data_IF_451449003131
#
_entry.id   IF_451449003131
#
_cell.length_a   1.000
_cell.length_b   1.000
_cell.length_c   1.000
_cell.angle_alpha   90.00
_cell.angle_beta   90.00
_cell.angle_gamma   90.00
#
_symmetry.space_group_name_H-M   'P 1'
#
loop_
_entity.id
_entity.type
_entity.pdbx_description
1 polymer ?
#
# COMPACT_ATOMS: atom_id res chain seq x y z
N UNK A 1 -4.52 17.04 7.09
CA UNK A 1 -3.05 17.23 7.39
C UNK A 1 -2.69 16.15 8.42
N UNK A 2 -1.61 15.73 7.61
CA UNK A 2 -0.61 14.69 8.72
C UNK A 2 1.01 15.29 8.88
N UNK A 3 0.97 15.49 10.34
CA UNK A 3 2.14 16.23 10.82
C UNK A 3 3.10 15.63 11.54
N UNK A 4 4.38 16.03 11.74
CA UNK A 4 5.73 15.32 12.55
C UNK A 4 5.74 16.18 12.99
N UNK A 5 6.25 15.91 14.38
CA UNK A 5 6.45 17.07 15.41
C UNK A 5 5.90 18.25 15.38
N UNK A 6 4.63 18.76 14.75
CA UNK A 6 4.19 19.93 14.60
C UNK A 6 3.67 20.47 13.05
N UNK A 7 4.68 19.77 11.85
CA UNK A 7 5.45 19.95 10.72
C UNK A 7 5.04 19.21 9.98
N UNK A 8 4.35 19.95 8.73
CA UNK A 8 3.36 19.00 7.81
C UNK A 8 4.51 17.68 7.07
N UNK A 9 4.08 16.62 7.23
CA UNK A 9 4.46 15.06 7.26
C UNK A 9 4.55 14.30 5.81
N UNK A 10 4.76 14.43 5.18
CA UNK A 10 4.33 14.05 3.97
C UNK A 10 5.30 12.46 3.42
N UNK A 11 3.86 11.68 3.28
CA UNK A 11 4.63 9.83 3.54
C UNK A 11 5.23 9.85 2.00
N UNK A 12 6.13 9.67 2.00
CA UNK A 12 7.36 8.77 0.79
C UNK A 12 7.57 7.50 1.24
N UNK A 13 6.87 6.50 0.82
CA UNK A 13 6.65 5.15 1.27
C UNK A 13 6.48 3.93 -0.22
N UNK A 14 7.80 2.97 0.39
CA UNK A 14 7.23 1.67 -0.88
C UNK A 14 6.93 0.77 0.25
N UNK A 15 6.29 -0.38 -0.37
CA UNK A 15 5.29 -1.70 0.26
C UNK A 15 6.57 -2.42 0.31
N UNK A 16 6.92 -3.39 1.56
CA UNK A 16 7.96 -4.01 1.24
C UNK A 16 7.44 -5.50 1.02
N UNK A 17 8.32 -6.42 1.01
CA UNK A 17 7.97 -8.02 1.07
C UNK A 17 9.25 -8.20 1.46
N UNK A 18 9.04 -8.97 2.72
CA UNK A 18 10.72 -9.66 3.72
C UNK A 18 10.98 -10.82 2.94
N UNK A 19 10.80 -11.41 1.35
CA UNK A 19 11.22 -11.91 0.91
C UNK A 19 12.85 -11.72 -0.10
N UNK A 20 13.64 -12.38 -0.60
CA UNK A 20 14.98 -12.20 -0.90
C UNK A 20 15.10 -13.35 -2.01
N UNK A 21 15.71 -13.19 -2.90
CA UNK A 21 16.41 -13.62 -3.84
C UNK A 21 16.74 -15.35 -3.93
N UNK A 22 17.80 -15.33 -2.89
CA UNK A 22 18.53 -16.40 -2.23
C UNK A 22 17.54 -17.42 -1.02
N UNK A 23 17.30 -16.47 -0.09
CA UNK A 23 17.20 -17.13 1.26
C UNK A 23 15.07 -17.69 0.97
N UNK A 24 14.65 -17.00 -0.45
CA UNK A 24 13.16 -16.34 -0.15
C UNK A 24 12.61 -15.54 1.03
N UNK A 25 11.58 -16.39 2.20
CA UNK A 25 11.15 -15.79 3.05
C UNK A 25 12.14 -15.31 4.65
N UNK A 26 13.25 -16.27 3.95
CA UNK A 26 14.26 -15.36 5.49
C UNK A 26 14.91 -14.52 4.92
N UNK A 27 14.77 -13.73 5.38
CA UNK A 27 15.43 -12.06 5.65
C UNK A 27 17.08 -12.49 6.45
N UNK A 28 18.36 -12.04 6.00
CA UNK A 28 19.06 -11.67 7.05
C UNK A 28 19.53 -10.63 7.30
N UNK A 29 20.12 -10.62 8.38
CA UNK A 29 20.56 -8.83 8.79
C UNK A 29 21.01 -7.94 7.23
N UNK A 30 22.27 -8.51 6.77
CA UNK A 30 22.51 -7.68 5.19
C UNK A 30 21.62 -7.40 4.52
N UNK A 31 20.78 -8.88 3.94
CA UNK A 31 19.58 -8.43 3.27
C UNK A 31 19.21 -7.30 3.61
N UNK A 32 18.50 -7.24 5.06
CA UNK A 32 17.67 -6.04 5.41
C UNK A 32 17.94 -4.73 5.39
N UNK A 33 18.97 -5.05 5.58
CA UNK A 33 20.31 -3.16 5.52
C UNK A 33 20.27 -3.02 4.73
N UNK A 34 20.63 -3.95 3.41
CA UNK A 34 20.53 -3.62 1.89
C UNK A 34 19.19 -2.81 1.53
N UNK A 35 17.93 -3.78 1.38
CA UNK A 35 16.80 -3.26 1.37
C UNK A 35 16.57 -1.70 2.06
N UNK A 36 16.86 -1.55 3.17
CA UNK A 36 17.00 -0.27 3.77
C UNK A 36 17.70 1.06 3.41
N UNK A 37 18.66 0.59 2.99
CA UNK A 37 19.75 1.30 2.02
C UNK A 37 19.07 1.60 1.35
N UNK A 38 19.02 1.02 -0.19
CA UNK A 38 18.00 1.14 -1.17
C UNK A 38 16.75 2.18 -0.72
N UNK A 39 15.99 1.51 0.40
CA UNK A 39 14.62 2.22 0.17
C UNK A 39 14.80 4.11 0.58
N UNK A 40 16.14 3.54 1.55
CA UNK A 40 16.65 5.62 2.05
C UNK A 40 17.11 6.00 0.89
N UNK A 41 17.79 5.17 0.15
CA UNK A 41 18.58 5.74 -0.88
C UNK A 41 17.28 6.07 -2.29
N UNK A 42 16.27 5.76 -2.59
CA UNK A 42 14.89 6.33 -3.47
C UNK A 42 14.65 8.08 -2.62
N UNK A 43 15.06 8.08 -1.42
CA UNK A 43 14.00 9.34 -0.78
C UNK A 43 12.86 8.92 0.11
N UNK A 44 12.82 8.27 0.19
CA UNK A 44 11.48 7.19 1.35
C UNK A 44 11.76 7.46 2.56
N UNK A 45 10.57 8.02 2.76
CA UNK A 45 10.53 8.15 5.15
C UNK A 45 10.15 7.06 5.44
N UNK A 46 9.06 5.96 4.52
CA UNK A 46 8.06 5.28 5.12
C UNK A 46 8.01 3.73 4.50
N UNK A 47 7.91 2.88 5.05
CA UNK A 47 8.15 1.24 4.17
C UNK A 47 6.25 1.00 4.90
N UNK A 48 6.01 0.07 4.41
CA UNK A 48 4.62 -0.11 4.43
C UNK A 48 4.77 -1.59 4.66
N UNK A 49 4.43 -2.59 5.57
CA UNK A 49 4.69 -3.95 6.16
C UNK A 49 3.37 -4.37 5.86
N UNK A 50 2.76 -5.56 4.43
CA UNK A 50 1.93 -6.11 4.20
C UNK A 50 1.28 -6.99 5.09
N UNK A 51 2.05 -6.91 6.13
CA UNK A 51 1.95 -8.30 7.20
C UNK A 51 2.80 -7.59 8.57
N UNK A 52 2.74 -8.03 10.04
CA UNK A 52 3.63 -8.12 11.03
C UNK A 52 4.92 -8.83 10.76
N UNK A 53 6.18 -8.43 10.09
CA UNK A 53 7.13 -8.78 10.44
C UNK A 53 7.72 -8.89 11.51
N UNK A 54 9.12 -9.71 11.35
CA UNK A 54 9.91 -10.33 12.16
C UNK A 54 10.42 -8.70 13.00
N UNK A 55 10.50 -8.92 14.66
CA UNK A 55 10.93 -7.75 15.50
C UNK A 55 12.27 -6.96 14.70
N UNK A 56 13.04 -7.45 14.83
CA UNK A 56 14.71 -7.44 14.24
C UNK A 56 14.09 -5.95 12.92
N UNK A 57 13.17 -6.46 12.07
CA UNK A 57 13.28 -5.56 10.61
C UNK A 57 12.17 -4.12 11.88
N UNK A 58 11.66 -3.61 12.76
CA UNK A 58 11.17 -2.58 13.37
C UNK A 58 12.86 -1.94 14.28
N UNK A 59 13.30 -2.64 14.76
CA UNK A 59 14.66 -2.68 15.82
C UNK A 59 15.59 -1.57 14.35
N UNK A 60 15.60 -2.12 13.32
CA UNK A 60 16.28 -1.48 11.97
C UNK A 60 15.53 -0.60 11.52
N UNK A 61 14.64 0.10 11.76
CA UNK A 61 13.23 1.01 11.37
C UNK A 61 13.80 1.98 11.98
N UNK A 62 13.37 1.89 13.54
CA UNK A 62 13.86 2.47 14.57
C UNK A 62 15.33 3.55 14.47
N UNK A 63 16.00 2.40 13.87
CA UNK A 63 17.62 2.97 14.27
C UNK A 63 17.75 3.72 12.89
N UNK A 64 17.34 3.18 11.86
CA UNK A 64 17.52 3.87 10.43
C UNK A 64 16.54 5.22 10.18
N UNK A 65 15.86 5.54 11.20
CA UNK A 65 14.57 6.65 11.27
C UNK A 65 13.92 6.38 9.89
N UNK A 66 12.79 5.56 9.47
CA UNK A 66 12.09 5.05 8.98
C UNK A 66 10.96 4.59 9.43
N UNK A 67 9.81 5.03 8.98
CA UNK A 67 8.33 5.12 9.53
C UNK A 67 7.87 3.85 9.15
N UNK A 68 7.37 3.09 9.77
CA UNK A 68 6.59 2.06 9.30
C UNK A 68 4.94 2.39 9.16
N UNK A 69 4.23 1.82 7.86
CA UNK A 69 2.91 1.26 8.38
C UNK A 69 2.61 -0.06 8.86
N UNK A 70 2.58 -0.50 9.94
CA UNK A 70 2.33 -2.03 10.17
C UNK A 70 0.90 -2.79 9.66
N UNK A 71 0.57 -3.51 9.29
CA UNK A 71 -1.05 -4.50 8.72
C UNK A 71 -1.05 -5.80 9.34
N UNK A 72 -2.23 -5.86 9.76
CA UNK A 72 -2.19 -7.48 9.57
C UNK A 72 -2.81 -8.05 8.59
N UNK A 73 -2.55 -9.35 8.04
CA UNK A 73 -2.78 -9.97 6.84
C UNK A 73 -4.34 -10.36 6.46
N UNK A 74 -5.29 -9.55 6.85
CA UNK A 74 -6.92 -9.86 6.79
C UNK A 74 -7.00 -8.69 5.34
N UNK A 75 -6.70 -9.64 4.55
CA UNK A 75 -6.86 -9.42 2.75
C UNK A 75 -7.53 -9.81 1.99
N UNK A 76 -8.29 -8.90 1.13
CA UNK A 76 -9.58 -9.40 0.44
C UNK A 76 -10.65 -10.12 1.60
N UNK A 77 -11.02 -10.16 2.51
CA UNK A 77 -11.74 -10.70 3.41
C UNK A 77 -13.28 -10.58 2.69
N UNK A 78 -14.25 -11.23 3.24
CA UNK A 78 -15.54 -11.42 2.28
C UNK A 78 -16.14 -12.35 1.03
N UNK A 79 -14.86 -13.28 1.00
CA UNK A 79 -15.01 -14.15 -0.60
C UNK A 79 -15.68 -15.51 0.17
N UNK A 80 -16.59 -15.91 -1.01
CA UNK A 80 -17.38 -17.07 -0.36
C UNK A 80 -16.48 -18.09 0.49
N UNK A 81 -16.88 -19.02 1.47
CA UNK A 81 -15.96 -19.68 2.50
C UNK A 81 -15.49 -18.56 3.83
N UNK A 82 -15.60 -17.38 4.06
CA UNK A 82 -15.05 -16.68 4.83
C UNK A 82 -16.12 -16.61 5.52
N UNK A 83 -15.78 -16.38 6.80
CA UNK A 83 -16.94 -16.26 7.87
C UNK A 83 -16.39 -15.52 9.33
N UNK A 84 -16.82 -15.60 10.40
CA UNK A 84 -16.65 -15.00 11.67
C UNK A 84 -15.12 -14.90 12.14
N UNK A 85 -15.21 -16.45 11.92
CA UNK A 85 -13.64 -17.02 12.18
C UNK A 85 -12.37 -16.13 11.58
N UNK A 86 -12.44 -15.49 10.47
CA UNK A 86 -11.61 -14.62 9.53
C UNK A 86 -11.42 -13.58 10.71
N UNK A 87 -12.67 -13.17 11.17
CA UNK A 87 -12.19 -11.45 11.94
C UNK A 87 -12.01 -12.00 13.36
N UNK A 88 -12.29 -13.08 13.52
CA UNK A 88 -11.64 -13.59 14.93
C UNK A 88 -10.02 -13.71 15.27
N UNK A 89 -9.18 -14.26 14.46
CA UNK A 89 -8.27 -14.54 13.97
C UNK A 89 -8.00 -13.36 13.48
N UNK A 90 -8.43 -11.88 12.80
CA UNK A 90 -7.79 -10.66 12.54
C UNK A 90 -8.30 -10.24 14.28
N UNK A 91 -9.21 -9.81 14.66
CA UNK A 91 -8.70 -9.68 16.24
C UNK A 91 -7.60 -9.38 16.90
N UNK A 92 -7.77 -11.08 17.44
CA UNK A 92 -6.33 -11.95 17.74
C UNK A 92 -5.03 -11.23 17.54
N UNK A 93 -4.63 -11.32 16.09
CA UNK A 93 -3.56 -10.87 15.25
C UNK A 93 -3.07 -9.06 15.73
N UNK A 94 -4.43 -8.48 15.37
CA UNK A 94 -4.47 -6.78 15.79
C UNK A 94 -3.90 -6.94 17.06
N UNK A 95 -4.86 -7.30 17.67
CA UNK A 95 -4.13 -7.37 19.40
C UNK A 95 -2.40 -7.67 19.46
N UNK A 96 -2.17 -8.78 19.21
CA UNK A 96 -0.92 -9.04 19.24
C UNK A 96 0.18 -7.93 18.55
N UNK A 97 0.02 -7.76 17.36
CA UNK A 97 0.68 -6.81 16.24
C UNK A 97 0.94 -5.61 17.20
N UNK A 98 -0.41 -4.90 18.04
CA UNK A 98 -0.30 -3.66 19.00
C UNK A 98 0.57 -3.61 19.82
N UNK A 99 0.04 -4.94 20.69
CA UNK A 99 0.82 -5.28 21.79
C UNK A 99 2.58 -5.59 21.61
N UNK A 100 2.78 -5.95 20.68
CA UNK A 100 4.15 -6.40 20.68
C UNK A 100 5.17 -5.46 19.66
N UNK A 101 4.75 -4.45 18.97
CA UNK A 101 5.01 -3.08 18.40
C UNK A 101 4.62 -1.86 18.88
N UNK A 102 3.87 -1.87 20.10
CA UNK A 102 3.78 -0.28 20.43
C UNK A 102 4.47 0.21 20.49
N UNK A 103 6.13 -0.48 20.89
CA UNK A 103 7.00 0.50 21.67
C UNK A 103 8.10 1.03 20.56
N UNK A 104 7.78 0.88 19.28
CA UNK A 104 8.62 1.01 18.36
C UNK A 104 8.32 2.37 18.03
N UNK A 105 9.19 3.39 17.91
CA UNK A 105 9.20 4.59 17.44
C UNK A 105 8.45 5.04 16.00
N UNK A 106 9.28 3.79 15.41
CA UNK A 106 9.41 4.14 13.64
C UNK A 106 7.95 3.51 12.83
N UNK A 107 7.50 2.67 14.22
CA UNK A 107 5.77 2.20 14.29
C UNK A 107 4.94 3.47 13.94
N UNK A 108 4.09 4.21 13.33
CA UNK A 108 3.34 5.47 13.24
C UNK A 108 2.26 5.02 12.92
N UNK A 109 1.86 4.02 12.06
CA UNK A 109 0.07 4.11 11.17
C UNK A 109 -0.46 2.28 11.52
N UNK A 110 -1.14 2.10 12.37
CA UNK A 110 -2.29 0.60 12.00
C UNK A 110 -3.23 0.96 11.06
N UNK A 111 -2.85 -0.44 9.95
CA UNK A 111 -3.55 -1.07 9.19
C UNK A 111 -4.15 -2.19 9.44
N UNK A 112 -5.73 -2.07 9.68
CA UNK A 112 -6.45 -3.06 10.25
C UNK A 112 -7.08 -4.44 8.82
N UNK A 113 -6.75 -4.10 7.69
CA UNK A 113 -7.07 -4.60 6.80
C UNK A 113 -6.97 -4.11 5.16
N UNK A 114 -6.89 -4.89 4.38
CA UNK A 114 -6.48 -4.46 2.90
C UNK A 114 -7.53 -5.02 1.74
N UNK A 115 -8.33 -4.06 0.60
CA UNK A 115 -8.56 -4.80 -0.03
C UNK A 115 -10.01 -5.46 0.28
N UNK A 116 -11.26 -5.30 1.41
CA UNK A 116 -12.02 -5.89 2.06
C UNK A 116 -13.17 -5.83 1.05
N UNK A 117 -13.85 -6.37 1.08
CA UNK A 117 -15.26 -7.15 0.18
C UNK A 117 -16.60 -5.62 0.74
N UNK A 118 -16.01 -4.98 1.13
CA UNK A 118 -17.09 -3.70 1.55
C UNK A 118 -18.68 -3.59 1.04
N UNK A 119 -18.56 -4.49 -0.24
CA UNK A 119 -19.42 -4.07 -0.68
C UNK A 119 -20.09 -5.76 -2.00
N UNK A 120 -20.94 -5.99 -2.20
CA UNK A 120 -21.43 -7.21 -2.75
C UNK A 120 -20.40 -7.28 -4.21
N UNK A 121 -19.93 -8.51 -4.54
CA UNK A 121 -19.24 -8.25 -5.89
C UNK A 121 -20.27 -8.88 -7.29
N UNK A 122 -21.02 -9.81 -6.95
CA UNK A 122 -21.98 -10.14 -7.53
C UNK A 122 -23.52 -10.45 -6.82
N UNK A 123 -24.48 -10.58 -7.45
CA UNK A 123 -25.80 -10.42 -7.02
C UNK A 123 -26.51 -11.41 -5.82
N UNK A 124 -27.05 -11.64 -5.12
CA UNK A 124 -27.66 -12.78 -3.97
C UNK A 124 -27.17 -12.37 -2.63
N UNK A 125 -28.20 -13.09 -2.09
CA UNK A 125 -28.32 -12.67 -0.53
C UNK A 125 -26.85 -13.51 0.04
N UNK A 126 -26.13 -14.40 -0.25
CA UNK A 126 -24.71 -14.55 0.66
C UNK A 126 -23.69 -13.12 0.66
N UNK A 127 -23.58 -13.12 -1.20
CA UNK A 127 -22.94 -11.66 -1.14
C UNK A 127 -23.33 -10.73 -0.38
N UNK A 128 -24.48 -10.19 -0.11
CA UNK A 128 -25.08 -9.56 0.78
C UNK A 128 -24.53 -9.21 2.43
N UNK A 129 -24.84 -10.20 2.37
CA UNK A 129 -24.82 -11.39 4.08
C UNK A 129 -23.07 -10.76 4.16
N UNK A 130 -22.21 -11.11 3.76
CA UNK A 130 -20.94 -11.44 3.25
C UNK A 130 -19.95 -9.60 3.27
N UNK A 131 -20.84 -8.84 2.47
CA UNK A 131 -20.35 -7.48 2.66
C UNK A 131 -20.41 -6.75 3.63
N UNK A 132 -21.81 -7.14 4.24
CA UNK A 132 -22.52 -6.13 5.82
C UNK A 132 -21.44 -6.77 7.20
N UNK A 133 -20.92 -7.91 7.20
CA UNK A 133 -20.08 -8.91 7.93
C UNK A 133 -18.66 -7.96 8.08
N UNK A 134 -18.13 -8.24 6.72
CA UNK A 134 -17.04 -7.09 6.10
C UNK A 134 -17.14 -5.83 6.42
N UNK A 135 -18.08 -4.94 6.68
CA UNK A 135 -18.47 -3.45 6.89
C UNK A 135 -18.19 -3.32 8.87
N UNK A 136 -19.10 -4.31 8.74
CA UNK A 136 -18.88 -4.28 10.46
C UNK A 136 -17.87 -4.88 11.32
N UNK A 137 -16.95 -5.61 10.70
CA UNK A 137 -15.99 -6.34 10.82
C UNK A 137 -14.98 -5.50 11.08
N UNK A 138 -14.58 -5.11 9.73
CA UNK A 138 -13.65 -3.86 9.66
C UNK A 138 -14.08 -2.40 10.68
N UNK A 139 -15.32 -2.21 10.92
CA UNK A 139 -15.56 -0.78 11.90
C UNK A 139 -15.25 -1.78 13.48
N UNK A 140 -15.36 -2.89 13.84
CA UNK A 140 -15.03 -3.52 15.03
C UNK A 140 -13.79 -3.39 14.96
N UNK A 141 -12.64 -3.83 14.01
CA UNK A 141 -11.15 -3.56 14.28
C UNK A 141 -10.63 -2.24 14.37
N UNK A 142 -11.12 -1.21 13.78
CA UNK A 142 -10.36 0.05 14.06
C UNK A 142 -10.75 0.67 14.88
N UNK A 143 -12.12 -0.11 16.13
CA UNK A 143 -12.44 0.44 17.14
C UNK A 143 -11.68 0.03 18.10
N UNK A 144 -11.29 -0.99 18.23
CA UNK A 144 -10.03 -2.23 18.83
C UNK A 144 -8.84 -1.51 18.56
N UNK A 145 -8.60 -1.19 16.97
CA UNK A 145 -6.92 -0.54 17.65
C UNK A 145 -7.04 1.21 18.03
N UNK A 146 -7.76 1.80 17.90
CA UNK A 146 -8.38 2.92 18.40
C UNK A 146 -8.08 2.61 19.96
N UNK A 147 -8.79 1.73 20.48
CA UNK A 147 -8.86 1.15 22.09
C UNK A 147 -7.24 0.27 22.57
N UNK A 148 -6.86 0.53 21.66
CA UNK A 148 -5.31 -0.98 22.42
C UNK A 148 -4.39 -0.19 22.11
N UNK A 149 -4.32 1.43 21.62
CA UNK A 149 -3.66 2.20 20.86
C UNK A 149 -4.24 3.29 20.59
N UNK A 150 -4.48 4.51 21.02
CA UNK A 150 -4.59 5.93 20.77
C UNK A 150 -4.06 6.62 20.23
N UNK A 151 -2.64 6.40 20.56
CA UNK A 151 -1.55 7.64 20.20
C UNK A 151 -1.36 7.24 18.92
N UNK A 152 -1.85 6.24 18.19
CA UNK A 152 -1.43 6.12 16.17
C UNK A 152 -3.07 6.17 15.30
N UNK A 153 -2.67 6.61 14.37
CA UNK A 153 -3.94 6.68 13.30
C UNK A 153 -4.08 5.42 12.90
N UNK A 154 -5.40 4.84 12.60
CA UNK A 154 -5.86 3.61 12.00
C UNK A 154 -6.18 3.72 10.83
N UNK A 155 -5.77 3.36 9.44
CA UNK A 155 -6.14 2.48 8.47
C UNK A 155 -6.48 1.49 7.98
N UNK A 156 -7.77 1.61 7.02
CA UNK A 156 -8.18 0.26 6.09
C UNK A 156 -7.98 0.50 4.72
N UNK A 157 -6.76 -0.06 4.27
CA UNK A 157 -6.92 0.44 2.33
C UNK A 157 -7.63 -0.21 1.50
N UNK A 158 -8.48 0.43 0.98
CA UNK A 158 -9.70 0.23 -0.03
C UNK A 158 -9.37 0.35 -1.53
N UNK A 159 -9.78 -0.37 -2.01
CA UNK A 159 -9.74 -0.76 -3.90
C UNK A 159 -11.51 0.10 -4.26
N UNK A 160 -12.16 0.21 -3.27
CA UNK A 160 -13.86 0.53 -3.38
C UNK A 160 -14.11 1.75 -3.30
N UNK A 161 -12.83 2.98 -3.65
CA UNK A 161 -13.41 4.05 -3.04
C UNK A 161 -14.14 4.72 -4.85
N UNK A 162 -14.73 6.24 -4.75
CA UNK A 162 -15.06 6.96 -3.53
C UNK A 162 -15.69 6.34 -2.18
N UNK A 163 -16.53 5.60 -2.68
CA UNK A 163 -18.08 5.41 -1.44
C UNK A 163 -17.49 3.91 -0.75
N UNK A 164 -16.29 4.42 -0.08
CA UNK A 164 -16.18 3.02 0.74
C UNK A 164 -17.18 3.08 1.95
N UNK A 165 -17.74 1.92 2.78
CA UNK A 165 -18.85 2.63 3.64
C UNK A 165 -17.63 2.24 5.08
N UNK A 166 -16.29 2.03 5.12
CA UNK A 166 -15.37 2.03 6.06
C UNK A 166 -14.77 3.66 6.43
N UNK A 167 -14.50 4.39 5.54
CA UNK A 167 -14.18 5.68 5.26
C UNK A 167 -14.38 6.17 6.38
N UNK A 168 -15.51 6.71 6.77
CA UNK A 168 -16.12 7.51 8.52
C UNK A 168 -15.38 6.94 9.19
N UNK A 169 -15.24 5.86 9.54
CA UNK A 169 -14.46 5.30 10.61
C UNK A 169 -12.90 5.09 10.44
N UNK A 170 -12.02 4.96 9.65
CA UNK A 170 -10.61 5.45 9.43
C UNK A 170 -10.47 6.81 9.85
N UNK A 171 -9.22 7.10 10.03
CA UNK A 171 -8.53 8.46 10.89
C UNK A 171 -7.74 8.98 9.25
N UNK A 172 -7.55 8.28 8.18
CA UNK A 172 -7.12 8.67 7.34
C UNK A 172 -8.35 7.89 5.93
N UNK A 173 -7.96 8.54 4.63
CA UNK A 173 -8.60 8.10 3.57
C UNK A 173 -7.98 7.29 3.01
N UNK A 174 -7.69 5.64 3.40
CA UNK A 174 -6.49 5.16 2.31
C UNK A 174 -7.00 4.40 1.16
N UNK A 175 -6.75 4.64 0.13
CA UNK A 175 -6.90 4.52 -1.05
C UNK A 175 -5.75 3.85 -1.94
N UNK A 176 -5.97 2.51 -2.53
CA UNK A 176 -4.93 1.71 -3.14
C UNK A 176 -5.71 2.15 -5.14
N UNK A 177 -4.87 2.63 -5.74
CA UNK A 177 -5.18 3.73 -6.94
C UNK A 177 -4.00 2.47 -8.38
N UNK A 178 -5.34 2.07 -8.83
CA UNK A 178 -5.31 1.54 -9.87
C UNK A 178 -6.01 1.77 -11.02
N UNK A 179 -5.90 2.87 -12.05
CA UNK A 179 -6.50 3.61 -12.82
C UNK A 179 -6.35 2.38 -13.98
N UNK A 180 -7.14 2.38 -15.19
CA UNK A 180 -6.87 1.51 -16.14
C UNK A 180 -6.90 2.48 -17.62
N UNK A 181 -6.41 2.10 -18.50
CA UNK A 181 -6.49 2.57 -19.85
C UNK A 181 -7.18 1.49 -20.87
N UNK A 182 -7.79 1.72 -21.90
CA UNK A 182 -7.68 1.04 -23.27
C UNK A 182 -6.73 0.65 -23.48
N UNK A 183 -5.53 1.42 -23.89
CA UNK A 183 -4.08 0.96 -24.96
C UNK A 183 -3.25 1.55 -23.59
N UNK A 184 -2.29 0.51 -22.96
CA UNK A 184 -1.40 0.80 -22.24
C UNK A 184 -0.04 1.24 -22.41
N UNK A 185 0.10 2.22 -23.32
CA UNK A 185 1.10 3.24 -23.38
C UNK A 185 0.91 4.54 -22.55
N UNK A 186 1.82 5.59 -23.09
CA UNK A 186 1.95 6.50 -22.44
C UNK A 186 1.13 7.73 -22.89
N UNK A 187 0.36 7.60 -23.63
CA UNK A 187 -0.04 8.68 -24.74
C UNK A 187 -1.38 8.01 -23.80
N UNK A 188 -1.68 7.74 -23.24
CA UNK A 188 -2.85 7.40 -22.36
C UNK A 188 -3.21 7.90 -20.91
N UNK A 189 -1.58 8.00 -20.61
CA UNK A 189 -1.53 8.46 -18.93
C UNK A 189 -2.52 9.68 -18.90
N UNK A 190 -2.25 10.88 -19.81
CA UNK A 190 -3.44 12.02 -19.44
C UNK A 190 -4.71 11.43 -18.96
N UNK A 191 -5.18 10.60 -19.78
CA UNK A 191 -6.71 9.99 -19.59
C UNK A 191 -6.63 9.40 -18.59
N UNK A 192 -5.73 8.53 -18.18
CA UNK A 192 -5.59 7.76 -16.77
C UNK A 192 -5.47 8.80 -15.73
N UNK A 193 -5.32 9.91 -15.26
CA UNK A 193 -4.73 11.25 -14.65
C UNK A 193 -5.82 11.56 -14.47
N UNK A 194 -6.88 11.95 -15.61
CA UNK A 194 -8.29 12.79 -15.56
C UNK A 194 -9.34 12.30 -14.58
N UNK A 195 -9.23 10.57 -14.85
CA UNK A 195 -10.21 9.76 -13.99
C UNK A 195 -10.07 9.39 -12.74
N UNK A 196 -8.17 9.51 -12.21
CA UNK A 196 -7.92 9.60 -11.43
C UNK A 196 -8.58 10.47 -10.24
N UNK A 197 -8.02 11.96 -11.26
CA UNK A 197 -8.58 13.25 -10.80
C UNK A 197 -10.17 13.06 -10.04
N UNK A 198 -11.21 12.99 -11.18
CA UNK A 198 -12.65 12.42 -10.79
C UNK A 198 -13.04 11.70 -9.76
N UNK A 199 -12.13 10.83 -9.39
CA UNK A 199 -12.82 9.86 -8.24
C UNK A 199 -11.82 10.83 -7.17
N UNK A 200 -10.63 10.82 -7.01
CA UNK A 200 -10.26 11.75 -6.22
C UNK A 200 -11.23 13.06 -5.34
N UNK A 201 -11.82 13.39 -6.42
CA UNK A 201 -12.43 14.75 -6.18
C UNK A 201 -13.64 14.34 -5.56
N UNK A 202 -14.62 13.19 -6.02
CA UNK A 202 -15.52 12.66 -5.43
C UNK A 202 -15.39 12.34 -4.31
N UNK A 203 -14.17 11.57 -3.71
CA UNK A 203 -14.05 11.09 -2.66
C UNK A 203 -13.76 12.57 -1.86
N UNK A 204 -12.87 13.19 -2.13
CA UNK A 204 -13.21 14.41 -0.99
C UNK A 204 -14.38 15.50 -0.96
N UNK A 205 -15.00 15.24 -1.81
CA UNK A 205 -16.27 15.92 -1.56
C UNK A 205 -17.46 14.91 -0.41
N UNK A 206 -17.45 13.53 -0.80
CA UNK A 206 -17.76 12.92 0.41
C UNK A 206 -17.53 12.77 1.85
N UNK A 207 -16.25 12.81 1.64
CA UNK A 207 -15.06 13.17 3.08
C UNK A 207 -14.07 14.39 3.13
N UNK A 208 -14.76 15.91 3.12
CA UNK A 208 -14.27 17.02 3.01
C UNK A 208 -13.29 17.33 4.04
N UNK A 209 -13.18 16.54 5.41
CA UNK A 209 -12.43 16.76 6.51
C UNK A 209 -11.36 16.04 6.19
N UNK A 210 -11.46 14.58 5.87
CA UNK A 210 -10.35 13.87 5.57
C UNK A 210 -8.80 13.84 4.87
N UNK A 211 -7.48 13.71 5.25
CA UNK A 211 -6.53 13.38 4.77
C UNK A 211 -6.56 12.21 3.54
N UNK A 212 -6.19 12.51 2.57
CA UNK A 212 -6.32 11.28 1.58
C UNK A 212 -4.55 10.55 1.41
N UNK A 213 -4.47 9.25 1.71
CA UNK A 213 -2.97 8.43 1.79
C UNK A 213 -3.49 7.46 0.63
N UNK A 214 -2.56 7.93 -0.33
CA UNK A 214 -2.48 6.87 -1.61
C UNK A 214 -2.09 5.50 -1.03
N UNK A 215 -2.24 4.39 -0.13
CA UNK A 215 -1.54 3.19 -0.27
C UNK A 215 -1.22 2.33 -0.85
N UNK A 216 -1.47 2.27 -2.10
CA UNK A 216 -1.02 1.95 -2.92
C UNK A 216 -1.15 2.30 -4.80
N UNK A 217 -0.45 2.38 -5.78
CA UNK A 217 -0.13 2.45 -6.89
C UNK A 217 0.82 2.21 -7.23
N UNK A 218 0.80 2.20 -8.99
CA UNK A 218 2.07 0.94 -9.63
C UNK A 218 2.04 0.47 -10.97
N UNK A 219 2.76 0.15 -11.68
CA UNK A 219 2.43 -1.05 -12.68
C UNK A 219 3.86 -1.66 -12.87
N UNK A 220 3.55 -3.15 -13.70
CA UNK A 220 4.51 -3.95 -14.19
C UNK A 220 5.45 -3.38 -15.10
N UNK A 221 6.97 -3.85 -14.52
CA UNK A 221 7.74 -3.68 -15.94
C UNK A 221 8.53 -4.77 -15.43
N UNK A 222 9.20 -5.40 -17.12
CA UNK A 222 10.10 -6.37 -17.01
C UNK A 222 11.39 -5.48 -16.75
N UNK A 223 12.48 -5.59 -15.65
CA UNK A 223 13.95 -4.89 -15.75
C UNK A 223 14.48 -5.43 -17.31
N UNK A 224 14.78 -4.50 -18.20
CA UNK A 224 15.59 -4.44 -19.18
C UNK A 224 14.79 -4.52 -20.63
N UNK A 225 13.45 -4.33 -20.45
CA UNK A 225 12.28 -4.07 -21.50
C UNK A 225 12.32 -2.62 -21.75
N UNK A 226 12.70 -2.09 -22.22
CA UNK A 226 12.75 -0.62 -22.80
C UNK A 226 11.77 -0.13 -23.98
N UNK A 227 10.54 0.18 -23.50
CA UNK A 227 9.67 0.72 -24.47
C UNK A 227 8.25 1.26 -22.85
N UNK A 228 8.16 2.46 -24.66
CA UNK A 228 6.71 3.27 -23.79
C UNK A 228 5.39 2.19 -23.80
N UNK A 229 5.40 1.28 -23.58
CA UNK A 229 4.44 0.09 -24.08
C UNK A 229 4.32 -0.73 -22.72
N UNK A 230 3.00 -1.04 -22.29
CA UNK A 230 3.26 -2.11 -21.19
C UNK A 230 4.00 -3.13 -21.36
N UNK A 231 4.87 -4.15 -20.65
CA UNK A 231 4.96 -4.07 -19.29
C UNK A 231 6.26 -3.55 -19.44
N UNK A 232 6.80 -2.05 -20.22
CA UNK A 232 8.07 -1.50 -20.64
C UNK A 232 8.51 -0.96 -18.88
N UNK A 233 9.90 -0.44 -18.86
CA UNK A 233 10.21 0.52 -17.93
C UNK A 233 9.82 1.48 -18.00
N UNK A 234 10.29 2.12 -19.39
CA UNK A 234 9.63 3.54 -19.94
C UNK A 234 8.40 3.23 -19.25
N UNK A 235 7.11 2.52 -19.87
CA UNK A 235 5.88 2.91 -19.43
C UNK A 235 6.20 3.09 -18.09
N UNK A 236 6.69 1.99 -16.99
CA UNK A 236 6.30 2.16 -15.53
C UNK A 236 6.76 3.34 -14.91
N UNK A 237 7.99 3.96 -15.36
CA UNK A 237 8.52 5.31 -14.58
C UNK A 237 7.89 6.66 -15.37
N UNK A 238 7.22 6.36 -16.72
CA UNK A 238 6.14 7.52 -17.01
C UNK A 238 5.03 7.61 -16.09
N UNK A 239 4.41 6.36 -16.14
CA UNK A 239 3.06 6.27 -15.12
C UNK A 239 3.38 6.77 -13.61
N UNK A 240 4.48 6.07 -13.16
CA UNK A 240 4.97 6.50 -11.81
C UNK A 240 5.24 8.32 -11.61
N UNK A 241 5.90 8.79 -12.50
CA UNK A 241 6.08 10.32 -12.66
C UNK A 241 4.98 10.91 -13.35
N UNK A 242 3.64 10.73 -13.42
CA UNK A 242 2.37 11.51 -13.72
C UNK A 242 1.29 11.15 -11.95
N UNK A 243 1.44 9.93 -11.60
CA UNK A 243 0.69 9.48 -10.46
C UNK A 243 1.57 10.75 -9.52
N UNK A 244 2.46 11.27 -9.13
CA UNK A 244 3.22 11.36 -8.24
C UNK A 244 2.94 12.79 -8.26
N UNK A 245 3.04 13.49 -9.93
CA UNK A 245 2.90 15.04 -10.20
C UNK A 245 1.43 15.14 -10.00
N UNK A 246 0.71 14.27 -10.36
CA UNK A 246 -1.11 14.62 -9.93
C UNK A 246 -1.46 14.51 -8.34
N UNK A 247 -0.77 13.75 -7.68
CA UNK A 247 -1.01 13.65 -6.27
C UNK A 247 -0.63 14.36 -5.27
N UNK A 248 0.57 15.24 -5.86
CA UNK A 248 1.07 16.35 -4.89
C UNK A 248 0.08 17.51 -5.52
N UNK A 249 -1.40 17.34 -6.58
CA UNK A 249 -2.33 18.34 -6.81
C UNK A 249 -3.51 18.32 -6.45
N UNK A 250 -3.63 17.10 -5.37
CA UNK A 250 -5.05 16.87 -5.03
C UNK A 250 -4.36 17.72 -3.65
N UNK A 251 -5.69 18.44 -2.80
CA UNK A 251 -5.05 19.41 -1.57
C UNK A 251 -5.16 18.42 -0.04
N UNK A 252 -6.12 17.40 -0.49
CA UNK A 252 -5.81 16.65 1.05
C UNK A 252 -4.94 15.19 0.89
N UNK A 253 -4.37 15.54 -0.13
CA UNK A 253 -3.06 14.52 -0.27
C UNK A 253 -2.03 14.59 1.01
N UNK A 254 -1.81 13.56 1.56
CA UNK A 254 -0.77 13.40 2.45
C UNK A 254 0.32 12.74 2.61
N UNK A 255 0.42 11.78 1.72
CA UNK A 255 1.28 11.38 0.98
C UNK A 255 1.03 10.07 -0.19
N UNK A 256 2.02 9.07 -0.29
CA UNK A 256 2.14 7.85 -1.26
C UNK A 256 2.89 6.61 -0.91
N UNK A 257 2.50 5.39 -0.87
CA UNK A 257 2.99 4.43 -0.94
C UNK A 257 2.90 3.28 -1.95
N UNK A 258 4.28 3.24 -3.06
CA UNK A 258 4.39 2.83 -3.97
C UNK A 258 4.18 1.09 -3.88
N UNK A 259 3.48 0.53 -4.70
CA UNK A 259 3.58 -0.82 -4.96
C UNK A 259 4.45 -1.07 -6.01
N UNK A 260 5.54 -2.17 -6.05
CA UNK A 260 6.41 -2.13 -4.77
C UNK A 260 7.97 -2.27 -4.65
N UNK A 261 8.21 -1.98 -3.54
CA UNK A 261 9.76 -2.00 -3.38
C UNK A 261 10.47 -2.49 -4.37
N UNK A 262 10.70 -4.13 -4.11
CA UNK A 262 11.18 -5.02 -5.36
C UNK A 262 10.44 -6.24 -5.88
N UNK A 263 10.66 -6.67 -6.96
CA UNK A 263 9.65 -7.76 -7.88
C UNK A 263 9.79 -9.24 -6.37
N UNK A 264 8.59 -9.34 -6.28
CA UNK A 264 8.20 -10.65 -5.51
C UNK A 264 7.75 -11.62 -6.02
N UNK A 265 7.91 -13.17 -5.43
CA UNK A 265 7.27 -14.37 -5.34
C UNK A 265 5.37 -14.32 -5.07
N UNK A 266 5.14 -12.99 -3.89
CA UNK A 266 3.89 -13.64 -3.31
C UNK A 266 2.46 -13.55 -3.94
N UNK A 267 2.76 -13.97 -5.37
CA UNK A 267 1.27 -13.47 -6.00
C UNK A 267 0.82 -15.19 -7.00
N UNK A 268 -0.10 -16.01 -6.68
CA UNK A 268 -0.42 -16.70 -7.47
C UNK A 268 0.00 -16.61 -8.85
N UNK A 269 0.49 -18.08 -9.71
CA UNK A 269 0.85 -18.33 -11.22
C UNK A 269 0.16 -16.79 -11.98
N UNK A 270 1.44 -15.76 -12.17
CA UNK A 270 1.13 -15.01 -13.00
C UNK A 270 0.79 -15.70 -14.43
N UNK A 271 -0.15 -16.23 -15.04
CA UNK A 271 0.05 -17.30 -16.66
C UNK A 271 0.12 -16.01 -17.53
N UNK A 272 1.03 -15.06 -17.81
CA UNK A 272 1.56 -14.09 -18.71
C UNK A 272 2.55 -15.02 -18.95
N UNK A 273 2.67 -14.75 -20.48
CA UNK A 273 3.48 -15.60 -21.44
C UNK A 273 5.17 -14.59 -20.99
N UNK A 274 5.20 -13.59 -20.14
CA UNK A 274 6.45 -13.31 -20.02
C UNK A 274 6.78 -13.34 -18.24
N UNK A 275 6.19 -13.35 -17.08
CA UNK A 275 6.74 -13.10 -15.86
C UNK A 275 5.83 -14.30 -14.97
N UNK A 276 6.10 -15.25 -14.47
CA UNK A 276 5.35 -15.40 -13.36
C UNK A 276 5.55 -14.64 -12.23
N UNK A 277 6.24 -13.96 -11.41
CA UNK A 277 6.32 -13.41 -10.33
C UNK A 277 5.48 -11.55 -10.66
N UNK A 278 5.40 -11.28 -9.28
CA UNK A 278 5.05 -9.65 -8.97
C UNK A 278 5.95 -9.08 -9.67
N UNK A 279 5.76 -8.30 -10.86
CA UNK A 279 7.18 -7.57 -11.61
C UNK A 279 6.50 -5.95 -11.20
N UNK A 280 5.77 -5.60 -9.94
CA UNK A 280 5.79 -4.14 -9.90
C UNK A 280 6.87 -3.51 -9.26
N UNK A 281 7.64 -4.48 -8.84
CA UNK A 281 8.78 -3.31 -8.38
C UNK A 281 9.87 -2.49 -8.97
N UNK A 282 10.17 -1.33 -8.12
CA UNK A 282 11.41 -0.67 -8.59
C UNK A 282 12.27 -1.13 -8.72
N UNK A 283 12.76 -2.11 -7.95
CA UNK A 283 14.08 -3.10 -8.53
C UNK A 283 13.61 -4.32 -8.76
N UNK A 284 14.24 -5.46 -9.29
CA UNK A 284 14.03 -7.05 -9.59
C UNK A 284 14.51 -7.87 -8.30
N UNK A 285 13.85 -8.36 -8.16
CA UNK A 285 13.70 -9.85 -7.11
C UNK A 285 15.80 -9.87 -6.60
N UNK A 286 16.16 -9.37 -7.52
CA UNK A 286 17.76 -9.53 -7.00
C UNK A 286 18.59 -8.16 -6.52
N UNK A 287 17.83 -6.78 -6.36
CA UNK A 287 18.16 -5.62 -5.74
C UNK A 287 18.15 -4.64 -7.18
N UNK A 288 18.54 -5.22 -8.60
CA UNK A 288 18.70 -4.39 -9.94
C UNK A 288 17.90 -3.09 -9.72
N UNK A 289 18.19 -2.33 -10.14
CA UNK A 289 16.94 -0.84 -10.01
C UNK A 289 16.55 -1.53 -11.40
N UNK A 290 14.87 -0.62 -11.43
CA UNK A 290 14.83 -0.30 -12.98
C UNK A 290 14.84 0.87 -13.14
N UNK A 291 14.42 1.22 -14.23
CA UNK A 291 14.25 2.85 -14.25
C UNK A 291 13.16 3.40 -13.71
N UNK A 292 12.03 2.86 -13.19
CA UNK A 292 11.12 3.65 -12.65
C UNK A 292 12.08 3.80 -10.64
N UNK A 293 13.01 3.17 -10.43
CA UNK A 293 14.11 3.48 -9.23
C UNK A 293 14.32 5.01 -9.51
N UNK A 294 15.04 5.23 -10.69
CA UNK A 294 15.80 6.36 -10.69
C UNK A 294 14.12 8.05 -11.10
N UNK A 295 13.60 7.61 -11.69
CA UNK A 295 12.39 8.62 -11.51
C UNK A 295 11.88 8.82 -10.14
N UNK A 296 11.64 8.20 -9.61
CA UNK A 296 11.47 7.67 -8.18
C UNK A 296 11.99 8.91 -7.23
N UNK A 297 13.50 8.04 -7.59
CA UNK A 297 14.77 8.81 -6.51
C UNK A 297 14.65 10.49 -7.03
N UNK A 298 14.06 10.83 -8.09
CA UNK A 298 14.64 12.21 -8.76
C UNK A 298 13.63 13.06 -8.17
N UNK A 299 12.35 12.18 -7.93
CA UNK A 299 11.19 13.05 -7.79
C UNK A 299 11.17 13.18 -6.01
N UNK A 300 11.37 12.29 -5.03
CA UNK A 300 11.55 12.64 -3.76
C UNK A 300 12.86 13.07 -3.17
N UNK A 301 13.73 13.45 -3.76
CA UNK A 301 14.81 14.62 -3.49
C UNK A 301 14.58 15.86 -3.92
N UNK A 302 13.03 16.10 -4.23
CA UNK A 302 12.96 17.28 -4.42
C UNK A 302 11.83 17.91 -2.76
#
# INVERSE_FOLDING_TARGET
QLLLNGEPFLVRAVNRYENDAETGMTSTPESLQRDIDLIKGLGANTVRCHYTYARETYEKLDEAGLFAVCEIPLYQWGRPGHSEKNLEAARSQLTEMIDTLGNHPSVFMWSVSNETRTRPREEGEEHERLSEMVVRGNNELIALAHRLDPTRPVIAPSNRWPNDPIFPNTDLLSVNVYIGAKTPHVDSLPEMMAKMHEQLEALRDLHPDKPILVTEYGSWALRGLETDYFPGEDYQAALLSEYWKHFLQEPHFVGSIIWVFADSDVHRKFTTIYETRCAYGLYDLHRRPKKSAEAVRSQWAR
#
